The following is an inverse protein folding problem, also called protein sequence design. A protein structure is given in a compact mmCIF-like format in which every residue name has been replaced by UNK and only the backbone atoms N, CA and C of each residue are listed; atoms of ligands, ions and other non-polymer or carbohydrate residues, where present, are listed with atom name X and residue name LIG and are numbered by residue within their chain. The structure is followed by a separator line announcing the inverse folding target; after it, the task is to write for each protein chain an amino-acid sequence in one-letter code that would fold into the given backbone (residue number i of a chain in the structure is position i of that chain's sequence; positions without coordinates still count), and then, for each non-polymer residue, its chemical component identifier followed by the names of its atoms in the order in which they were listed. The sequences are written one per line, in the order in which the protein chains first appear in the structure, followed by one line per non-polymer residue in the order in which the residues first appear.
data_IF_058283139532
#
_entry.id   IF_058283139532
#
_cell.length_a   1.000
_cell.length_b   1.000
_cell.length_c   1.000
_cell.angle_alpha   90.00
_cell.angle_beta   90.00
_cell.angle_gamma   90.00
#
_symmetry.space_group_name_H-M   'P 1'
#
loop_
_entity.id
_entity.type
_entity.pdbx_description
1 polymer ?
#
# COMPACT_ATOMS: atom_id res chain seq x y z
N UNK A 1 -5.51 73.93 -40.46
CA UNK A 1 -6.31 75.03 -40.34
C UNK A 1 -7.76 74.27 -39.29
N UNK A 2 -8.42 74.47 -38.54
CA UNK A 2 -9.83 74.38 -37.59
C UNK A 2 -9.77 72.76 -37.44
N UNK A 3 -9.52 72.49 -36.10
CA UNK A 3 -10.35 72.37 -34.87
C UNK A 3 -11.83 71.40 -34.60
N UNK A 4 -11.48 71.04 -33.49
CA UNK A 4 -12.60 69.92 -33.11
C UNK A 4 -14.36 70.24 -33.88
N UNK A 5 -14.38 69.44 -33.57
CA UNK A 5 -16.20 69.16 -32.46
C UNK A 5 -16.46 68.10 -31.93
N UNK A 6 -17.09 67.73 -30.63
CA UNK A 6 -17.58 66.33 -30.37
C UNK A 6 -18.97 66.15 -30.77
N UNK A 7 -19.41 65.25 -29.93
CA UNK A 7 -20.70 64.51 -30.39
C UNK A 7 -21.11 63.48 -29.18
N UNK A 8 -21.31 63.41 -27.86
CA UNK A 8 -21.88 62.75 -27.11
C UNK A 8 -23.58 62.25 -27.25
N UNK A 9 -23.59 60.75 -27.60
CA UNK A 9 -25.16 60.10 -27.27
C UNK A 9 -24.97 58.82 -26.66
N UNK A 10 -24.99 58.48 -25.73
CA UNK A 10 -26.44 58.88 -24.95
C UNK A 10 -27.46 57.78 -24.86
N UNK A 11 -27.62 56.76 -23.79
CA UNK A 11 -28.75 56.27 -23.43
C UNK A 11 -28.76 54.60 -23.27
N UNK A 12 -28.65 54.08 -22.06
CA UNK A 12 -28.55 52.76 -21.58
C UNK A 12 -30.05 51.92 -22.17
N UNK A 13 -29.44 50.68 -22.71
CA UNK A 13 -31.23 49.95 -23.24
C UNK A 13 -30.56 48.43 -22.78
N UNK A 14 -31.37 48.27 -21.47
CA UNK A 14 -31.35 46.84 -21.22
C UNK A 14 -32.09 45.99 -22.10
N UNK A 15 -31.15 44.66 -22.51
CA UNK A 15 -31.90 43.61 -23.11
C UNK A 15 -31.51 41.73 -22.41
N UNK A 16 -32.01 41.32 -22.04
CA UNK A 16 -31.98 40.04 -21.70
C UNK A 16 -32.49 39.38 -22.43
N UNK A 17 -31.53 37.85 -22.79
CA UNK A 17 -31.95 36.79 -23.77
C UNK A 17 -30.87 35.89 -23.23
N UNK A 18 -32.16 34.89 -22.11
CA UNK A 18 -31.66 33.78 -21.51
C UNK A 18 -31.78 32.17 -22.30
N UNK A 19 -30.75 31.78 -22.87
CA UNK A 19 -31.08 29.88 -22.86
C UNK A 19 -29.79 29.31 -23.65
N UNK A 20 -29.29 28.51 -22.53
CA UNK A 20 -28.86 26.97 -22.93
C UNK A 20 -27.70 26.81 -23.59
N UNK A 21 -26.99 25.77 -23.03
CA UNK A 21 -26.19 25.06 -24.15
C UNK A 21 -24.91 24.90 -23.96
N UNK A 22 -24.09 24.45 -22.95
CA UNK A 22 -23.52 23.53 -22.91
C UNK A 22 -22.64 23.21 -21.44
N UNK A 23 -23.11 21.89 -20.87
CA UNK A 23 -22.61 21.74 -20.00
C UNK A 23 -22.16 21.07 -20.26
N UNK A 24 -20.43 21.59 -20.53
CA UNK A 24 -19.16 20.73 -21.12
C UNK A 24 -19.38 20.88 -19.36
N UNK A 25 -19.43 18.95 -19.16
CA UNK A 25 -18.82 18.37 -17.70
C UNK A 25 -17.22 18.73 -17.75
N UNK A 26 -17.02 19.63 -16.63
CA UNK A 26 -15.74 19.98 -16.43
C UNK A 26 -15.03 17.90 -16.10
N UNK A 27 -14.87 17.61 -17.31
CA UNK A 27 -13.66 16.52 -16.54
C UNK A 27 -12.83 17.35 -15.54
N UNK A 28 -12.91 17.45 -14.55
CA UNK A 28 -11.98 17.22 -13.20
C UNK A 28 -10.83 16.92 -14.18
N UNK A 29 -10.06 17.46 -14.94
CA UNK A 29 -8.64 16.75 -15.05
C UNK A 29 -8.44 17.03 -13.13
N UNK A 30 -7.62 16.30 -13.03
CA UNK A 30 -7.01 15.83 -11.68
C UNK A 30 -5.73 16.01 -12.41
N UNK A 31 -5.21 17.57 -12.20
CA UNK A 31 -4.27 18.27 -12.54
C UNK A 31 -3.64 17.53 -11.19
N UNK A 32 -2.57 16.78 -11.99
CA UNK A 32 -1.50 16.37 -10.96
C UNK A 32 -0.80 17.11 -10.48
N UNK A 33 -1.28 18.30 -9.71
CA UNK A 33 -0.84 19.59 -9.36
C UNK A 33 0.43 18.62 -8.42
N UNK A 34 1.93 18.66 -8.99
CA UNK A 34 2.96 17.85 -8.50
C UNK A 34 3.13 18.10 -7.28
N UNK A 35 2.20 16.21 -6.80
CA UNK A 35 2.46 15.62 -5.51
C UNK A 35 3.59 15.90 -5.08
N UNK A 36 3.81 17.30 -4.20
CA UNK A 36 5.66 17.57 -3.66
C UNK A 36 5.78 17.29 -1.81
N UNK A 37 5.32 15.98 -1.85
CA UNK A 37 5.09 15.34 -0.32
C UNK A 37 6.44 16.14 0.12
N UNK A 38 7.37 16.20 -0.10
CA UNK A 38 8.52 17.38 -0.10
C UNK A 38 9.09 17.04 1.62
N UNK A 39 9.34 15.40 1.55
CA UNK A 39 9.61 14.94 2.82
C UNK A 39 11.33 15.55 3.21
N UNK A 40 12.24 15.75 2.05
CA UNK A 40 13.46 16.31 2.43
C UNK A 40 14.53 15.19 2.04
N UNK A 41 13.85 14.15 1.28
CA UNK A 41 14.73 13.10 1.22
C UNK A 41 14.50 12.78 -0.54
N UNK A 42 14.77 12.86 -1.55
CA UNK A 42 14.45 12.24 -2.80
C UNK A 42 13.71 10.84 -3.49
N UNK A 43 14.65 9.91 -1.96
CA UNK A 43 14.65 8.25 -1.93
C UNK A 43 12.87 8.32 -2.02
N UNK A 44 12.85 8.89 -0.54
CA UNK A 44 11.27 8.66 -0.49
C UNK A 44 10.21 9.26 -0.76
N UNK A 45 10.43 10.73 -1.45
CA UNK A 45 9.42 11.36 -2.09
C UNK A 45 9.17 10.56 -3.93
N UNK A 46 10.67 9.99 -4.26
CA UNK A 46 10.23 8.98 -5.44
C UNK A 46 9.45 7.73 -4.71
N UNK A 47 9.66 7.31 -3.68
CA UNK A 47 8.92 5.71 -3.67
C UNK A 47 7.57 6.29 -2.62
N UNK A 48 6.98 7.65 -2.59
CA UNK A 48 5.68 8.43 -2.02
C UNK A 48 5.20 8.42 -3.66
N UNK A 49 5.83 9.15 -4.53
CA UNK A 49 4.95 9.21 -6.11
C UNK A 49 4.64 7.53 -6.19
N UNK A 50 5.51 6.62 -6.11
CA UNK A 50 4.91 5.18 -6.32
C UNK A 50 3.95 4.50 -5.45
N UNK A 51 3.98 4.80 -4.60
CA UNK A 51 2.50 4.40 -3.19
C UNK A 51 2.06 5.25 -3.80
N UNK A 52 1.48 6.37 -4.48
CA UNK A 52 0.11 6.87 -4.68
C UNK A 52 -0.50 6.17 -5.51
N UNK A 53 0.40 5.73 -7.01
CA UNK A 53 0.27 5.08 -8.23
C UNK A 53 -0.25 3.75 -7.76
N UNK A 54 0.32 3.10 -6.46
CA UNK A 54 0.09 1.33 -6.38
C UNK A 54 -1.74 1.58 -5.39
N UNK A 55 -1.29 2.49 -4.74
CA UNK A 55 -2.81 2.89 -3.69
C UNK A 55 -3.81 2.85 -4.81
N UNK A 56 -3.82 3.66 -5.73
CA UNK A 56 -4.71 4.05 -6.75
C UNK A 56 -4.98 2.84 -7.47
N UNK A 57 -4.52 1.63 -8.15
CA UNK A 57 -4.41 0.78 -8.67
C UNK A 57 -5.18 0.02 -7.95
N UNK A 58 -4.45 -0.30 -6.47
CA UNK A 58 -4.76 -1.63 -5.96
C UNK A 58 -5.40 -1.47 -4.22
N UNK A 59 -6.24 -0.76 -4.49
CA UNK A 59 -6.81 -0.26 -3.60
C UNK A 59 -7.04 -1.31 -2.37
N UNK A 60 -7.61 -2.22 -2.28
CA UNK A 60 -7.73 -3.16 -1.49
C UNK A 60 -6.65 -3.86 -0.70
N UNK A 61 -5.38 -4.45 -1.48
CA UNK A 61 -3.96 -4.76 -0.79
C UNK A 61 -3.36 -3.26 -0.34
N UNK A 62 -3.74 -2.10 -0.68
CA UNK A 62 -3.59 -0.80 -0.15
C UNK A 62 -3.82 -0.75 1.40
N UNK A 63 -5.16 -1.13 1.71
CA UNK A 63 -6.03 -0.77 3.15
C UNK A 63 -5.33 -2.04 3.65
N UNK A 64 -5.25 -3.16 3.31
CA UNK A 64 -4.76 -4.20 4.07
C UNK A 64 -3.21 -4.32 4.61
N UNK A 65 -2.50 -3.59 3.82
CA UNK A 65 -0.50 -3.42 3.95
C UNK A 65 -0.62 -2.36 5.53
N UNK A 66 -1.66 -1.18 5.18
CA UNK A 66 -2.00 -0.47 6.27
C UNK A 66 -2.60 -0.90 7.83
N UNK A 67 -3.58 -1.63 7.26
CA UNK A 67 -3.98 -2.57 8.96
C UNK A 67 -3.26 -3.27 9.37
N UNK A 68 -2.69 -4.19 8.55
CA UNK A 68 -1.75 -5.56 8.94
C UNK A 68 -0.61 -4.96 9.43
N UNK A 69 0.18 -4.68 8.28
CA UNK A 69 1.52 -3.92 8.81
C UNK A 69 1.89 -2.42 9.69
N UNK A 70 1.18 -1.67 9.22
CA UNK A 70 1.06 -0.40 9.87
C UNK A 70 0.03 -0.31 11.11
N UNK A 71 -0.92 -0.92 11.64
CA UNK A 71 -1.41 -1.01 12.73
C UNK A 71 -2.48 -0.23 12.29
N UNK A 72 -3.41 0.29 11.62
CA UNK A 72 -4.07 1.54 11.06
C UNK A 72 -5.37 1.00 11.18
N UNK A 73 -6.18 1.44 11.93
CA UNK A 73 -7.61 0.87 11.84
C UNK A 73 -8.30 0.80 10.41
N UNK A 74 -9.17 -0.15 10.03
CA UNK A 74 -9.21 -0.20 8.61
C UNK A 74 -9.98 0.99 8.13
N UNK A 75 -11.40 0.96 9.09
CA UNK A 75 -11.70 2.07 8.78
C UNK A 75 -11.51 3.58 9.13
N UNK A 76 -10.00 3.71 9.53
CA UNK A 76 -9.40 5.21 9.28
C UNK A 76 -9.00 5.55 8.02
N UNK A 77 -8.53 4.56 8.00
CA UNK A 77 -7.28 4.35 5.95
C UNK A 77 -8.67 4.43 4.84
N UNK A 78 -9.58 3.85 5.44
CA UNK A 78 -10.81 4.17 4.50
C UNK A 78 -11.14 5.38 4.68
N UNK A 79 -11.85 5.97 5.71
CA UNK A 79 -12.09 7.63 5.93
C UNK A 79 -11.48 8.24 5.17
N UNK A 80 -9.70 8.57 5.74
CA UNK A 80 -8.80 9.05 4.72
C UNK A 80 -8.99 9.42 3.41
N UNK A 81 -8.88 7.88 2.77
CA UNK A 81 -9.13 7.81 1.39
C UNK A 81 -10.05 8.23 0.73
N UNK A 82 -11.82 8.20 1.45
CA UNK A 82 -12.93 7.82 0.81
C UNK A 82 -13.44 9.61 1.12
N UNK A 83 -13.56 9.74 2.45
CA UNK A 83 -14.18 10.88 2.61
C UNK A 83 -13.59 12.09 2.95
N UNK A 84 -12.12 11.79 3.47
CA UNK A 84 -11.18 12.96 3.41
C UNK A 84 -10.31 13.31 2.22
N UNK A 85 -10.06 12.45 1.34
CA UNK A 85 -9.58 12.43 -0.25
C UNK A 85 -8.50 12.87 0.21
N UNK A 86 -7.39 12.18 1.10
CA UNK A 86 -6.28 11.89 1.45
C UNK A 86 -5.83 11.06 0.01
N UNK A 87 -4.48 11.33 -0.87
CA UNK A 87 -3.80 11.01 -1.24
C UNK A 87 -3.06 9.15 -0.28
N UNK A 88 -3.16 8.07 -1.33
CA UNK A 88 -2.89 6.67 -0.82
C UNK A 88 -1.60 7.39 -0.11
N UNK A 89 -0.58 7.70 -0.90
CA UNK A 89 0.84 8.48 -0.32
C UNK A 89 0.92 9.30 0.82
N UNK A 90 -0.33 9.96 1.25
CA UNK A 90 -0.43 10.68 2.53
C UNK A 90 -0.89 9.75 3.66
N UNK A 91 -1.51 8.77 3.53
CA UNK A 91 -2.21 7.65 4.54
C UNK A 91 -1.02 7.30 4.63
N UNK A 92 -0.33 6.24 3.65
CA UNK A 92 0.81 5.56 3.90
C UNK A 92 1.52 6.58 4.57
N UNK A 93 2.29 7.95 4.29
CA UNK A 93 3.47 8.10 5.57
C UNK A 93 3.27 8.83 6.31
N UNK A 94 1.69 8.74 6.80
CA UNK A 94 1.49 9.26 8.03
C UNK A 94 1.51 8.07 9.36
N UNK A 95 1.20 6.59 8.50
CA UNK A 95 1.14 5.70 9.46
C UNK A 95 2.67 5.00 9.71
N UNK A 96 3.41 5.56 8.34
CA UNK A 96 4.66 4.83 8.25
C UNK A 96 5.53 5.70 9.38
N UNK A 97 5.01 6.74 9.33
CA UNK A 97 5.78 7.57 10.80
C UNK A 97 5.49 7.04 12.10
N UNK A 98 4.52 7.04 12.56
CA UNK A 98 3.97 6.93 13.57
C UNK A 98 4.49 5.05 14.04
N UNK A 99 4.45 4.26 12.78
CA UNK A 99 4.94 3.15 13.44
C UNK A 99 6.66 3.30 13.19
N UNK A 100 7.07 3.92 12.59
CA UNK A 100 8.52 4.33 12.94
C UNK A 100 8.76 4.71 14.66
N UNK A 101 7.55 5.31 15.34
CA UNK A 101 7.45 5.96 16.62
C UNK A 101 7.48 5.50 17.82
N UNK A 102 6.65 3.92 17.23
CA UNK A 102 5.18 3.67 18.04
C UNK A 102 4.71 4.19 18.60
N UNK A 103 3.72 4.73 18.00
CA UNK A 103 2.84 5.41 18.06
C UNK A 103 1.36 5.27 17.34
N UNK A 104 -0.05 5.64 17.52
CA UNK A 104 -0.72 5.51 16.59
C UNK A 104 -1.15 6.27 15.38
N UNK A 105 -1.12 5.25 14.22
CA UNK A 105 -1.24 6.39 12.96
C UNK A 105 -2.54 7.21 13.26
N UNK A 106 -3.43 7.71 13.59
CA UNK A 106 -4.45 8.93 14.29
C UNK A 106 -3.64 9.45 14.72
N UNK A 107 -2.57 9.42 15.33
CA UNK A 107 -1.84 10.40 16.11
C UNK A 107 -1.11 11.79 15.25
N UNK A 108 -0.42 10.98 14.42
CA UNK A 108 0.27 11.49 13.03
C UNK A 108 -1.10 12.28 12.42
N UNK A 109 -2.17 11.48 11.75
CA UNK A 109 -3.09 12.25 11.03
C UNK A 109 -4.10 13.33 12.00
N UNK A 110 -3.79 13.79 13.31
CA UNK A 110 -4.09 14.84 13.83
C UNK A 110 -3.62 15.65 14.27
N UNK A 111 -2.21 15.03 13.80
CA UNK A 111 -1.03 16.60 13.80
C UNK A 111 -0.74 17.13 12.84
N UNK A 112 -1.00 16.67 11.59
CA UNK A 112 -1.27 17.32 10.08
C UNK A 112 -2.04 17.87 9.95
N UNK A 113 -3.36 17.51 10.51
CA UNK A 113 -4.95 18.01 10.12
C UNK A 113 -4.85 19.56 11.48
N UNK A 114 -4.02 19.85 12.58
CA UNK A 114 -3.47 20.93 12.94
C UNK A 114 -3.13 21.99 12.10
N UNK A 115 -2.24 21.13 11.20
CA UNK A 115 -1.30 22.01 10.87
C UNK A 115 -1.15 21.76 9.56
N UNK A 116 -2.77 22.16 8.22
CA UNK A 116 -2.64 22.03 7.17
C UNK A 116 -2.03 22.83 6.19
N UNK A 117 -1.50 22.61 4.63
CA UNK A 117 -0.24 23.14 4.04
C UNK A 117 0.96 22.99 4.09
N UNK A 118 1.47 22.49 5.72
CA UNK A 118 2.69 22.91 6.26
C UNK A 118 3.91 21.96 5.73
N UNK A 119 2.91 20.73 4.92
CA UNK A 119 3.96 19.90 4.33
C UNK A 119 4.55 18.68 5.11
N UNK A 120 4.72 17.62 4.32
CA UNK A 120 5.06 16.57 5.10
C UNK A 120 6.55 16.18 6.34
N UNK A 121 6.91 16.85 5.16
CA UNK A 121 8.54 17.59 6.37
C UNK A 121 8.51 18.18 7.55
N UNK A 122 7.59 19.47 7.87
CA UNK A 122 7.65 19.74 8.88
C UNK A 122 6.57 18.88 9.90
N UNK A 123 5.67 17.88 9.92
CA UNK A 123 5.41 17.33 10.29
C UNK A 123 6.37 16.00 11.24
N UNK A 124 6.98 15.62 10.38
CA UNK A 124 8.18 14.87 10.37
C UNK A 124 9.29 15.40 11.48
N UNK A 125 9.44 16.61 11.15
CA UNK A 125 10.14 17.52 11.71
C UNK A 125 9.57 17.59 13.49
N UNK A 126 8.63 17.51 13.67
CA UNK A 126 7.96 17.85 15.11
C UNK A 126 8.17 16.76 15.77
N UNK A 127 8.28 15.70 15.22
CA UNK A 127 7.96 13.85 15.75
C UNK A 127 9.77 13.68 15.79
N UNK A 128 10.59 14.88 15.73
CA UNK A 128 12.28 14.49 15.63
C UNK A 128 12.54 13.53 14.38
N UNK A 129 12.00 13.39 13.33
CA UNK A 129 12.25 12.66 12.28
C UNK A 129 13.06 13.82 11.03
N UNK A 130 13.90 13.62 11.06
CA UNK A 130 15.08 14.28 10.16
C UNK A 130 15.86 12.87 9.61
N UNK A 131 15.87 13.83 8.37
CA UNK A 131 16.90 13.07 7.10
C UNK A 131 18.29 12.56 8.39
N UNK A 132 18.77 11.28 8.61
CA UNK A 132 19.67 10.43 9.26
C UNK A 132 19.69 10.20 10.51
N UNK A 133 17.88 10.61 11.12
CA UNK A 133 17.72 9.93 12.05
C UNK A 133 17.63 8.32 12.55
N UNK A 134 17.72 7.70 13.84
CA UNK A 134 17.08 6.22 13.52
C UNK A 134 15.75 6.43 13.15
N UNK A 135 14.59 7.03 13.51
CA UNK A 135 13.41 6.94 13.20
C UNK A 135 13.49 6.98 11.64
N UNK A 136 13.97 8.03 11.21
CA UNK A 136 14.05 8.02 9.94
C UNK A 136 14.56 6.92 8.85
N UNK A 137 15.82 6.47 9.44
CA UNK A 137 16.26 4.74 8.85
C UNK A 137 15.56 4.07 8.65
N UNK A 138 14.41 4.06 10.16
CA UNK A 138 13.16 3.15 10.00
C UNK A 138 12.50 2.82 9.05
N UNK A 139 11.76 4.19 8.99
CA UNK A 139 10.85 4.47 8.13
C UNK A 139 11.46 4.17 6.61
N UNK A 140 12.53 4.29 5.98
CA UNK A 140 13.19 3.68 5.18
C UNK A 140 12.91 2.11 4.84
N UNK A 141 13.35 1.76 5.96
CA UNK A 141 13.15 -0.20 5.51
C UNK A 141 11.84 -0.41 6.22
N UNK A 142 11.40 0.78 6.69
CA UNK A 142 9.63 -0.28 6.65
C UNK A 142 9.02 0.01 4.93
N UNK A 143 9.34 1.17 4.15
CA UNK A 143 9.55 1.72 2.98
C UNK A 143 9.63 -0.03 2.47
N UNK A 144 10.88 -0.14 2.61
CA UNK A 144 11.33 -1.09 1.50
C UNK A 144 10.87 -2.51 1.27
N UNK A 145 10.27 -2.68 2.67
CA UNK A 145 9.23 -3.84 3.41
C UNK A 145 8.00 -3.95 2.71
N UNK A 146 7.22 -3.24 2.69
CA UNK A 146 6.38 -2.82 1.96
C UNK A 146 6.04 -2.99 0.08
N UNK A 147 7.22 -2.76 -0.34
CA UNK A 147 7.69 -3.25 -1.53
C UNK A 147 7.67 -4.79 -1.39
N UNK A 148 8.49 -5.27 -1.06
CA UNK A 148 8.30 -6.49 -0.92
C UNK A 148 7.60 -7.22 -0.38
N UNK A 149 6.13 -6.85 0.11
CA UNK A 149 5.10 -7.54 0.32
C UNK A 149 4.06 -7.34 -1.30
N UNK A 150 4.58 -5.95 -1.56
CA UNK A 150 3.73 -6.15 -3.13
C UNK A 150 4.78 -6.39 -4.14
N UNK A 151 5.29 -7.51 -3.83
CA UNK A 151 5.68 -8.31 -4.49
C UNK A 151 6.84 -7.71 -5.70
N UNK A 152 7.54 -6.35 -5.46
CA UNK A 152 8.58 -5.78 -5.61
C UNK A 152 9.80 -4.78 -5.06
N UNK A 153 11.00 -5.96 -4.44
CA UNK A 153 11.54 -5.42 -3.31
C UNK A 153 12.27 -4.52 -4.08
N UNK A 154 12.26 -3.08 -3.13
CA UNK A 154 13.16 -2.37 -3.09
C UNK A 154 14.54 -2.19 -2.37
N UNK A 155 15.59 -1.65 -2.94
CA UNK A 155 16.92 -1.52 -1.71
C UNK A 155 16.68 0.23 -1.29
N UNK A 156 16.70 0.15 -0.17
CA UNK A 156 17.03 1.71 0.06
C UNK A 156 18.16 2.37 -0.33
N UNK A 157 17.92 3.43 -0.52
CA UNK A 157 18.61 4.45 -1.49
C UNK A 157 19.12 3.67 -2.71
N UNK A 158 18.56 3.24 -3.29
CA UNK A 158 18.75 3.08 -4.72
C UNK A 158 17.98 3.75 -5.72
N UNK A 159 18.53 4.35 -6.97
CA UNK A 159 17.74 4.89 -7.96
C UNK A 159 17.47 3.52 -8.21
N UNK A 160 15.69 3.53 -8.16
CA UNK A 160 15.16 2.27 -9.27
C UNK A 160 13.77 2.78 -9.40
N UNK A 161 12.77 3.28 -10.71
CA UNK A 161 11.48 3.32 -10.71
C UNK A 161 10.33 1.79 -11.17
N UNK A 162 9.95 2.14 -9.76
CA UNK A 162 8.63 0.79 -10.46
C UNK A 162 7.65 1.25 -10.97
N UNK A 163 6.81 0.07 -12.34
CA UNK A 163 5.61 0.48 -12.61
C UNK A 163 4.86 -0.25 -12.52
N UNK A 164 3.71 -0.28 -11.59
CA UNK A 164 2.97 -1.07 -11.11
C UNK A 164 1.79 -1.33 -12.66
N UNK A 165 1.67 -0.75 -13.09
CA UNK A 165 1.38 -1.80 -14.29
C UNK A 165 1.89 -2.81 -15.06
N UNK A 166 2.84 -2.90 -15.10
CA UNK A 166 3.85 -4.04 -15.00
C UNK A 166 3.87 -5.05 -13.89
N UNK A 167 3.80 -4.71 -12.57
CA UNK A 167 4.27 -5.40 -11.86
C UNK A 167 2.89 -5.14 -10.23
N UNK A 168 2.53 -6.03 -9.80
CA UNK A 168 1.43 -5.56 -8.71
C UNK A 168 0.80 -7.17 -8.01
N UNK A 169 0.02 -6.75 -7.53
CA UNK A 169 -0.82 -8.50 -6.46
C UNK A 169 -0.85 -9.45 -7.49
N UNK A 170 -0.65 -10.65 -7.48
CA UNK A 170 -0.92 -11.40 -8.40
C UNK A 170 -0.39 -11.44 -9.78
N UNK A 171 0.38 -9.93 -10.52
CA UNK A 171 1.13 -10.44 -11.35
C UNK A 171 2.44 -11.46 -11.37
N UNK A 172 2.69 -11.95 -10.70
CA UNK A 172 4.00 -12.87 -10.28
C UNK A 172 4.23 -14.66 -11.10
N UNK A 173 3.07 -14.79 -11.91
CA UNK A 173 3.13 -15.95 -12.78
C UNK A 173 2.81 -15.73 -14.19
N UNK A 174 3.84 -14.82 -14.55
CA UNK A 174 4.21 -15.34 -16.17
C UNK A 174 5.55 -14.58 -17.15
N UNK A 175 5.94 -15.95 -16.95
CA UNK A 175 7.81 -16.52 -17.50
C UNK A 175 8.50 -17.42 -17.09
N UNK A 176 8.57 -18.94 -16.82
CA UNK A 176 8.35 -18.93 -18.73
C UNK A 176 8.07 -20.54 -18.43
N UNK A 177 6.98 -21.00 -19.10
CA UNK A 177 7.26 -23.00 -19.57
C UNK A 177 6.96 -22.15 -21.01
N UNK A 178 8.34 -22.72 -21.91
CA UNK A 178 8.09 -23.08 -23.24
C UNK A 178 8.58 -23.98 -23.44
N UNK A 179 7.33 -25.29 -23.52
CA UNK A 179 7.52 -26.54 -24.23
C UNK A 179 8.22 -27.00 -25.36
N UNK A 180 9.17 -27.60 -25.77
CA UNK A 180 9.68 -28.30 -26.48
C UNK A 180 10.65 -29.11 -26.81
N UNK A 181 11.51 -30.41 -26.86
CA UNK A 181 10.87 -31.45 -27.15
C UNK A 181 11.47 -32.40 -27.38
N UNK A 182 11.25 -33.72 -27.56
CA UNK A 182 12.13 -34.92 -28.22
C UNK A 182 13.37 -35.82 -27.68
N UNK A 183 13.34 -36.95 -27.47
CA UNK A 183 13.99 -38.54 -27.81
C UNK A 183 14.23 -38.88 -26.36
N UNK A 184 13.85 -40.11 -25.80
CA UNK A 184 12.86 -41.72 -26.40
C UNK A 184 13.57 -42.54 -25.48
N UNK A 185 12.34 -43.72 -26.52
CA UNK A 185 12.82 -45.25 -25.94
C UNK A 185 12.16 -45.31 -24.44
N UNK A 186 12.08 -46.72 -24.09
CA UNK A 186 10.65 -47.73 -24.70
C UNK A 186 10.61 -48.57 -23.39
N UNK A 187 9.32 -49.34 -23.76
CA UNK A 187 8.60 -50.42 -24.22
C UNK A 187 8.77 -51.29 -23.09
N UNK A 188 7.47 -51.90 -22.78
CA UNK A 188 7.62 -53.24 -22.06
C UNK A 188 6.09 -53.53 -21.37
N UNK A 189 5.52 -54.48 -21.81
CA UNK A 189 4.51 -54.79 -20.96
C UNK A 189 4.53 -55.97 -20.24
N UNK A 190 3.52 -56.31 -19.37
CA UNK A 190 3.58 -57.27 -18.91
C UNK A 190 2.91 -57.46 -16.93
N UNK A 191 2.46 -58.26 -16.61
CA UNK A 191 1.02 -59.04 -16.87
C UNK A 191 0.60 -59.34 -15.45
N UNK A 192 -0.76 -59.31 -15.23
CA UNK A 192 -1.50 -59.34 -13.80
C UNK A 192 -1.18 -61.40 -13.29
N UNK A 193 -1.27 -61.32 -11.75
CA UNK A 193 -1.53 -62.56 -11.21
C UNK A 193 -2.19 -61.96 -10.23
N UNK A 194 -2.91 -63.29 -9.55
CA UNK A 194 -3.97 -63.08 -8.40
C UNK A 194 -3.61 -63.87 -7.10
N UNK A 195 -4.11 -63.16 -6.26
CA UNK A 195 -3.52 -64.17 -4.79
C UNK A 195 -4.60 -63.40 -3.70
N UNK A 196 -5.64 -64.74 -3.89
CA UNK A 196 -6.87 -64.16 -2.63
C UNK A 196 -6.12 -64.43 -0.85
N UNK A 197 -6.36 -63.93 -0.02
CA UNK A 197 -5.94 -64.23 1.23
C UNK A 197 -6.65 -63.30 2.68
N UNK A 198 -8.23 -63.35 2.73
CA UNK A 198 -8.80 -62.98 4.80
C UNK A 198 -9.01 -64.26 4.74
N UNK A 199 -9.08 -64.75 6.15
CA UNK A 199 -9.36 -63.44 7.04
C UNK A 199 -9.11 -64.12 9.04
N UNK A 200 -9.05 -63.62 9.65
CA UNK A 200 -9.23 -63.97 11.56
C UNK A 200 -8.45 -63.90 12.37
N UNK A 201 -8.31 -62.59 13.31
CA UNK A 201 -8.58 -62.73 14.93
C UNK A 201 -7.79 -63.27 15.84
N UNK A 202 -8.20 -62.33 16.81
CA UNK A 202 -7.40 -62.41 18.02
C UNK A 202 -6.41 -62.21 18.69
N UNK A 203 -5.87 -61.43 19.82
CA UNK A 203 -4.86 -61.17 20.83
C UNK A 203 -5.06 -60.64 21.90
N UNK A 204 -5.76 -60.81 22.78
CA UNK A 204 -6.12 -59.69 23.89
C UNK A 204 -4.92 -59.92 25.06
N UNK A 205 -4.79 -58.39 25.30
CA UNK A 205 -3.55 -58.08 26.62
C UNK A 205 -3.99 -56.84 26.92
N UNK A 206 -4.13 -56.96 28.63
CA UNK A 206 -4.83 -56.04 29.44
C UNK A 206 -3.57 -55.87 30.08
N UNK A 207 -3.44 -54.06 30.61
CA UNK A 207 -2.10 -54.03 31.73
C UNK A 207 -2.29 -52.52 32.04
N UNK A 208 -3.11 -52.66 33.39
CA UNK A 208 -3.35 -51.58 34.36
C UNK A 208 -1.81 -51.22 35.47
N UNK A 209 -1.49 -50.03 35.34
CA UNK A 209 0.00 -49.76 36.06
C UNK A 209 0.21 -48.62 36.61
N UNK A 210 -0.88 -48.08 37.45
CA UNK A 210 -0.52 -47.04 38.38
C UNK A 210 0.97 -47.04 39.49
N UNK A 211 1.61 -45.88 39.24
CA UNK A 211 2.94 -45.33 40.10
C UNK A 211 2.90 -44.32 40.44
N UNK A 212 2.32 -43.97 42.04
CA UNK A 212 2.35 -42.63 42.45
C UNK A 212 4.13 -42.91 43.15
N UNK A 213 4.99 -41.72 43.02
CA UNK A 213 5.94 -41.56 43.59
C UNK A 213 6.35 -40.01 44.41
N UNK A 214 5.66 -39.70 45.56
CA UNK A 214 5.65 -38.12 46.20
C UNK A 214 7.22 -38.58 46.71
N UNK A 215 7.68 -36.93 47.25
CA UNK A 215 8.47 -36.58 48.11
C UNK A 215 9.54 -36.52 48.44
N UNK A 216 10.58 -35.72 48.18
CA UNK A 216 9.82 -33.77 49.35
C UNK A 216 11.32 -33.26 49.98
N UNK A 217 10.66 -32.00 50.35
CA UNK A 217 11.67 -31.29 51.40
C UNK A 217 13.15 -30.66 50.94
N UNK A 218 13.43 -29.38 50.84
CA UNK A 218 13.60 -28.53 52.28
C UNK A 218 15.00 -28.32 52.30
N UNK A 219 14.98 -26.99 52.91
CA UNK A 219 16.01 -26.42 53.92
C UNK A 219 17.40 -25.86 52.31
N UNK A 220 17.88 -24.51 52.38
CA UNK A 220 19.29 -24.19 51.95
C UNK A 220 19.24 -23.08 52.02
#
# INVERSE_FOLDING_TARGET
MKIQQHGVYRKLGLSLALAMGLAMGSAASAQTVGYNIRTGDVWVDTRLGEINDYGHRYRDPFVDEMSGYYGAPRSLVVELLERRRWAPADVYYACALAHSLGIPCGDVVREYDRHPGKGWGNVAKRYGIKPGSPAFHALKRGTAVTYGHWGYPVVVDRVVRVDWSQHGPGKSKSKGGSSAGHAGHGGGKAQADRGHGAPKANGKGNGNGKGNGSNGKGNG
#
